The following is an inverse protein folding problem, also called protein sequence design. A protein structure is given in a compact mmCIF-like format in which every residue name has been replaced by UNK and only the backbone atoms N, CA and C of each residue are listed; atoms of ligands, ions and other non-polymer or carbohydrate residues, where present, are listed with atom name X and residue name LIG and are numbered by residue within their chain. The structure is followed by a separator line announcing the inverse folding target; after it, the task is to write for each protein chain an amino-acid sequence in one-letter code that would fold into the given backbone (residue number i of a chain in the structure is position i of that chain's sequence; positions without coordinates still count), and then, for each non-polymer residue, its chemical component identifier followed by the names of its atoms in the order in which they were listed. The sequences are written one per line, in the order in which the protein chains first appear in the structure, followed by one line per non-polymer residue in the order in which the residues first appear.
data_IF_353628223025
#
_entry.id   IF_353628223025
#
_cell.length_a   1.000
_cell.length_b   1.000
_cell.length_c   1.000
_cell.angle_alpha   90.00
_cell.angle_beta   90.00
_cell.angle_gamma   90.00
#
_symmetry.space_group_name_H-M   'P 1'
#
loop_
_entity.id
_entity.type
_entity.pdbx_description
1 polymer ?
#
# COMPACT_ATOMS: atom_id res chain seq x y z
N UNK A 1 -30.46 -5.99 53.70
CA UNK A 1 -29.43 -5.36 53.20
C UNK A 1 -28.01 -6.80 52.18
N UNK A 2 -28.14 -6.79 51.30
CA UNK A 2 -27.25 -7.38 50.54
C UNK A 2 -26.13 -6.45 50.25
N UNK A 3 -25.08 -6.96 50.12
CA UNK A 3 -23.37 -6.23 50.04
C UNK A 3 -23.16 -6.18 48.84
N UNK A 4 -22.59 -4.95 48.33
CA UNK A 4 -22.30 -4.68 46.81
C UNK A 4 -20.69 -5.54 47.03
N UNK A 5 -20.30 -6.13 45.62
CA UNK A 5 -19.47 -6.33 45.26
C UNK A 5 -19.19 -5.96 44.05
N UNK A 6 -18.57 -4.28 44.22
CA UNK A 6 -17.62 -4.01 42.86
C UNK A 6 -16.66 -4.24 42.65
N UNK A 7 -16.41 -5.17 41.82
CA UNK A 7 -14.89 -4.81 41.37
C UNK A 7 -14.64 -5.10 39.71
N UNK A 8 -14.62 -4.36 38.94
CA UNK A 8 -14.01 -4.77 37.88
C UNK A 8 -12.96 -3.86 37.63
N UNK A 9 -11.81 -4.46 38.26
CA UNK A 9 -10.19 -3.96 37.74
C UNK A 9 -10.00 -4.62 36.22
N UNK A 10 -10.42 -3.71 34.96
CA UNK A 10 -9.70 -4.25 34.20
C UNK A 10 -8.81 -3.29 33.46
N UNK A 11 -7.53 -3.33 33.98
CA UNK A 11 -6.37 -2.45 33.49
C UNK A 11 -5.38 -3.52 32.21
N UNK A 12 -5.05 -3.17 31.63
CA UNK A 12 -4.12 -2.83 30.72
C UNK A 12 -4.15 -4.72 29.74
N UNK A 13 -4.32 -4.85 28.74
CA UNK A 13 -4.36 -6.26 27.94
C UNK A 13 -4.29 -5.91 26.17
N UNK A 14 -3.91 -4.58 25.34
CA UNK A 14 -3.74 -4.71 24.23
C UNK A 14 -2.45 -5.44 23.94
N UNK A 15 -3.09 -6.77 22.99
CA UNK A 15 -2.33 -7.37 22.28
C UNK A 15 -3.11 -6.64 21.16
N UNK A 16 -1.61 -5.60 20.56
CA UNK A 16 -2.20 -5.70 19.62
C UNK A 16 -1.97 -5.97 18.36
N UNK A 17 -3.09 -6.37 17.59
CA UNK A 17 -3.57 -7.68 16.59
C UNK A 17 -2.47 -7.21 15.49
N UNK A 18 -1.27 -7.65 15.03
CA UNK A 18 -0.28 -7.26 14.76
C UNK A 18 -1.59 -7.44 13.28
N UNK A 19 -1.33 -6.40 12.33
CA UNK A 19 -1.79 -7.06 11.04
C UNK A 19 -1.15 -8.23 10.46
N UNK A 20 -1.87 -9.06 9.72
CA UNK A 20 -1.12 -10.39 9.17
C UNK A 20 -1.49 -9.75 7.50
N UNK A 21 -0.61 -10.11 6.75
CA UNK A 21 -1.17 -10.54 5.29
C UNK A 21 -1.37 -11.71 4.86
N UNK A 22 -0.82 -12.10 3.91
CA UNK A 22 -1.12 -13.82 3.78
C UNK A 22 0.05 -14.96 4.31
N UNK A 23 -0.37 -14.96 5.40
CA UNK A 23 0.55 -16.27 6.09
C UNK A 23 0.82 -17.55 5.53
N UNK A 24 -0.07 -18.20 4.46
CA UNK A 24 0.82 -19.00 3.93
C UNK A 24 1.70 -18.90 3.16
N UNK A 25 1.85 -18.05 2.66
CA UNK A 25 3.16 -17.32 2.05
C UNK A 25 3.90 -16.82 2.76
N UNK A 26 3.96 -16.50 4.13
CA UNK A 26 5.10 -16.09 4.89
C UNK A 26 6.60 -16.38 4.78
N UNK A 27 7.41 -15.31 4.49
CA UNK A 27 8.80 -15.68 4.18
C UNK A 27 9.33 -16.69 2.97
N UNK A 28 8.06 -16.80 1.94
CA UNK A 28 8.39 -17.64 0.97
C UNK A 28 8.46 -16.74 -0.50
N UNK A 29 8.88 -17.14 -1.49
CA UNK A 29 9.03 -16.93 -3.30
C UNK A 29 7.48 -17.26 -3.63
N UNK A 30 6.65 -16.01 -4.07
CA UNK A 30 5.57 -16.71 -5.09
C UNK A 30 6.07 -17.22 -6.28
N UNK A 31 5.59 -18.58 -6.50
CA UNK A 31 6.03 -19.88 -7.81
C UNK A 31 5.78 -19.20 -9.09
N UNK A 32 4.94 -18.24 -9.52
CA UNK A 32 4.25 -17.49 -10.91
C UNK A 32 5.18 -15.96 -10.57
N UNK A 33 5.22 -15.02 -10.19
CA UNK A 33 5.97 -14.07 -10.06
C UNK A 33 7.08 -13.58 -9.68
N UNK A 34 7.64 -14.40 -8.78
CA UNK A 34 8.77 -14.59 -8.55
C UNK A 34 9.00 -13.37 -6.46
N UNK A 35 7.89 -12.81 -6.73
CA UNK A 35 7.55 -11.84 -5.43
C UNK A 35 8.10 -12.33 -4.18
N UNK A 36 9.02 -11.91 -3.65
CA UNK A 36 9.16 -12.58 -1.93
C UNK A 36 8.13 -11.81 -1.38
N UNK A 37 7.63 -13.01 0.42
CA UNK A 37 6.64 -12.36 0.79
C UNK A 37 7.80 -12.20 1.60
N UNK A 38 7.21 -11.42 3.25
CA UNK A 38 7.98 -10.86 4.24
C UNK A 38 7.43 -12.27 5.61
N UNK A 39 7.93 -11.99 6.48
CA UNK A 39 7.16 -12.88 7.77
C UNK A 39 5.96 -12.66 8.13
N UNK A 40 5.34 -11.69 7.76
CA UNK A 40 4.18 -10.92 8.33
C UNK A 40 3.22 -11.18 6.90
N UNK A 41 3.63 -12.15 5.49
CA UNK A 41 3.18 -12.34 4.69
C UNK A 41 2.57 -10.94 3.46
N UNK A 42 3.09 -10.34 4.08
CA UNK A 42 3.02 -9.24 2.77
C UNK A 42 4.29 -9.47 1.22
N UNK A 43 4.10 -9.30 0.18
CA UNK A 43 3.99 -8.96 -0.68
C UNK A 43 5.50 -7.78 -0.96
N UNK A 44 7.19 -8.36 -1.12
CA UNK A 44 8.00 -6.93 -1.15
C UNK A 44 8.07 -6.84 -2.69
N UNK A 45 7.44 -5.78 -3.11
CA UNK A 45 7.51 -5.24 -4.50
C UNK A 45 8.71 -4.64 -5.10
N UNK A 46 9.68 -4.63 -6.26
CA UNK A 46 10.31 -3.33 -6.61
C UNK A 46 9.52 -2.47 -6.46
N UNK A 47 9.39 -1.10 -6.20
CA UNK A 47 8.74 0.45 -6.08
C UNK A 47 9.73 1.36 -6.99
N UNK A 48 9.17 1.38 -8.23
CA UNK A 48 9.61 2.32 -9.00
C UNK A 48 9.50 3.98 -8.11
N UNK A 49 8.59 4.10 -7.13
CA UNK A 49 8.10 5.33 -6.37
C UNK A 49 7.34 5.12 -5.21
N UNK A 50 7.90 5.62 -4.42
CA UNK A 50 7.18 5.47 -2.75
C UNK A 50 6.54 6.59 -2.59
N UNK A 51 5.64 7.22 -1.98
CA UNK A 51 5.08 8.04 -0.80
C UNK A 51 4.32 7.75 -0.14
N UNK A 52 3.51 8.94 0.57
CA UNK A 52 2.58 8.90 1.82
C UNK A 52 1.67 9.71 1.55
N UNK A 53 0.40 9.15 1.80
CA UNK A 53 -0.55 10.03 1.44
C UNK A 53 -0.46 10.80 2.66
N UNK A 54 -1.43 12.21 2.03
CA UNK A 54 -1.83 13.25 3.63
C UNK A 54 -2.72 12.27 4.33
N UNK A 55 -3.01 12.17 5.60
CA UNK A 55 -3.97 11.48 6.56
C UNK A 55 -5.14 11.62 6.23
N UNK A 56 -5.51 12.95 5.89
CA UNK A 56 -6.90 13.44 5.04
C UNK A 56 -7.42 12.69 4.56
N UNK A 57 -6.44 11.74 3.04
CA UNK A 57 -6.93 11.34 2.44
C UNK A 57 -7.09 9.88 2.37
N UNK A 58 -6.68 9.46 3.38
CA UNK A 58 -6.20 8.18 4.26
C UNK A 58 -8.04 7.03 3.80
N UNK A 59 -9.01 7.63 4.28
CA UNK A 59 -10.70 7.18 3.97
C UNK A 59 -10.66 7.54 2.46
N UNK A 60 -10.17 8.50 1.33
CA UNK A 60 -10.68 8.90 0.12
C UNK A 60 -10.62 7.09 -0.62
N UNK A 61 -11.36 7.04 -1.61
CA UNK A 61 -11.62 6.23 -2.45
C UNK A 61 -9.96 5.94 -3.27
N UNK A 62 -9.94 4.64 -3.98
CA UNK A 62 -8.89 4.08 -4.34
C UNK A 62 -8.21 5.14 -5.60
N UNK A 63 -9.01 5.98 -6.60
CA UNK A 63 -9.34 6.71 -7.45
C UNK A 63 -8.45 7.99 -6.87
N UNK A 64 -8.72 8.42 -5.90
CA UNK A 64 -8.72 9.49 -5.39
C UNK A 64 -7.07 8.95 -4.97
N UNK A 65 -6.53 7.99 -4.08
CA UNK A 65 -5.02 7.44 -4.11
C UNK A 65 -4.46 7.44 -4.91
N UNK A 66 -4.72 7.08 -6.02
CA UNK A 66 -4.17 6.86 -7.36
C UNK A 66 -3.81 8.20 -8.11
N UNK A 67 -4.90 9.22 -7.98
CA UNK A 67 -4.33 10.33 -8.70
C UNK A 67 -3.80 11.20 -7.68
N UNK A 68 -3.61 11.57 -6.51
CA UNK A 68 -2.73 12.05 -5.78
C UNK A 68 -1.27 11.34 -6.31
N UNK A 69 -0.56 10.09 -6.24
CA UNK A 69 0.09 9.84 -5.92
C UNK A 69 1.12 9.96 -7.41
N UNK A 70 -0.24 9.44 -8.67
CA UNK A 70 0.61 9.98 -9.48
C UNK A 70 0.83 11.55 -9.70
N UNK A 71 -0.10 12.36 -9.09
CA UNK A 71 0.68 13.46 -9.47
C UNK A 71 1.83 13.89 -8.63
N UNK A 72 2.07 13.48 -7.29
CA UNK A 72 3.27 13.64 -6.77
C UNK A 72 4.43 12.91 -7.25
N UNK A 73 4.69 11.31 -8.42
CA UNK A 73 5.51 10.73 -8.98
C UNK A 73 6.03 11.73 -10.12
N UNK A 74 4.63 12.85 -11.16
CA UNK A 74 5.00 13.81 -11.95
C UNK A 74 6.00 14.98 -11.58
N UNK A 75 5.49 15.16 -10.03
CA UNK A 75 6.39 16.34 -9.39
C UNK A 75 7.97 16.06 -9.64
N UNK A 76 7.99 15.09 -8.96
CA UNK A 76 9.22 14.24 -8.79
C UNK A 76 9.95 13.81 -10.28
N UNK A 77 9.13 14.02 -11.12
CA UNK A 77 9.56 13.64 -12.55
C UNK A 77 10.12 14.94 -13.15
N UNK A 78 9.34 15.80 -12.90
CA UNK A 78 10.27 17.06 -13.13
C UNK A 78 11.02 17.80 -12.64
N UNK A 79 11.21 17.41 -11.34
CA UNK A 79 12.68 17.75 -10.67
C UNK A 79 13.77 16.83 -10.77
N UNK A 80 13.57 16.06 -11.48
CA UNK A 80 14.64 14.69 -11.88
C UNK A 80 15.05 14.24 -13.10
N UNK A 81 15.41 14.88 -14.22
CA UNK A 81 15.70 14.52 -15.43
C UNK A 81 16.01 12.99 -15.37
N UNK A 82 16.53 12.48 -14.75
CA UNK A 82 17.63 10.87 -14.93
C UNK A 82 16.74 10.36 -14.57
N UNK A 83 15.95 10.18 -12.98
CA UNK A 83 14.58 9.32 -12.78
C UNK A 83 13.67 9.69 -13.98
N UNK A 84 13.27 10.61 -14.97
CA UNK A 84 12.22 10.55 -15.71
C UNK A 84 12.74 9.50 -16.58
N UNK A 85 14.59 9.38 -16.94
CA UNK A 85 14.30 8.18 -17.85
C UNK A 85 13.59 6.82 -17.69
N UNK A 86 13.07 6.84 -16.57
CA UNK A 86 12.18 5.26 -16.56
C UNK A 86 10.89 5.19 -17.30
N UNK A 87 10.48 6.46 -17.72
CA UNK A 87 9.50 6.64 -18.27
C UNK A 87 9.47 6.90 -19.17
N UNK A 88 8.52 6.94 -20.60
CA UNK A 88 8.10 7.06 -21.67
C UNK A 88 7.17 8.40 -21.28
N UNK A 89 7.44 9.80 -22.50
CA UNK A 89 6.79 10.52 -22.73
C UNK A 89 5.35 10.71 -22.48
N UNK A 90 4.50 9.81 -22.87
CA UNK A 90 3.01 9.06 -22.42
C UNK A 90 2.73 8.51 -21.45
N UNK A 91 3.77 8.14 -21.10
CA UNK A 91 3.70 7.21 -19.43
C UNK A 91 3.24 8.95 -18.97
N UNK A 92 4.39 9.86 -18.63
CA UNK A 92 4.53 11.27 -17.85
C UNK A 92 3.27 11.66 -17.95
N UNK A 93 2.76 12.05 -19.16
CA UNK A 93 1.39 13.04 -19.80
C UNK A 93 0.32 12.04 -18.97
N UNK A 94 0.55 11.07 -18.73
CA UNK A 94 -0.60 10.30 -18.04
C UNK A 94 -0.16 10.30 -16.36
N UNK A 95 0.63 10.14 -16.06
CA UNK A 95 0.82 10.71 -14.71
C UNK A 95 1.02 12.04 -14.28
N UNK A 96 0.73 12.94 -15.01
CA UNK A 96 0.14 14.27 -14.92
C UNK A 96 -0.52 14.50 -14.69
N UNK A 97 -1.71 14.05 -15.42
CA UNK A 97 -3.31 13.75 -15.36
C UNK A 97 -3.96 12.93 -14.02
N UNK A 98 -3.08 12.43 -13.29
CA UNK A 98 -3.43 11.87 -12.10
C UNK A 98 -3.82 10.42 -12.58
N UNK A 99 -3.81 9.95 -14.20
CA UNK A 99 -4.09 8.65 -14.14
C UNK A 99 -2.51 7.59 -14.22
N UNK A 100 -2.69 6.18 -14.15
CA UNK A 100 -1.58 5.73 -13.68
C UNK A 100 -1.15 4.94 -15.31
N UNK A 101 -0.29 4.51 -15.77
CA UNK A 101 0.10 4.03 -17.50
C UNK A 101 -0.14 2.22 -17.39
N UNK A 102 -0.70 1.96 -18.13
CA UNK A 102 -1.15 0.10 -18.04
C UNK A 102 0.17 -0.31 -17.72
N UNK A 103 1.97 -0.37 -18.19
CA UNK A 103 2.74 -1.07 -17.38
C UNK A 103 2.44 -0.84 -16.00
N UNK A 104 1.93 -0.23 -15.27
CA UNK A 104 2.09 0.18 -14.25
C UNK A 104 0.56 -0.22 -12.77
N UNK A 105 0.94 -0.14 -11.73
CA UNK A 105 -0.23 0.21 -10.69
C UNK A 105 0.25 0.69 -9.54
N UNK A 106 -0.72 1.69 -9.14
CA UNK A 106 -0.36 1.68 -7.33
C UNK A 106 -1.25 0.71 -6.59
N UNK A 107 -0.48 0.33 -5.62
CA UNK A 107 0.10 -0.13 -4.47
C UNK A 107 -0.18 0.19 -3.43
N UNK A 108 -1.16 -0.25 -2.52
CA UNK A 108 -1.37 0.37 -1.25
C UNK A 108 -0.40 -0.86 -0.15
N UNK A 109 0.48 -0.53 0.27
CA UNK A 109 1.33 -1.02 1.31
C UNK A 109 0.78 -1.46 2.91
N UNK A 110 0.96 -2.07 3.38
CA UNK A 110 0.37 -2.34 4.86
C UNK A 110 0.83 -1.20 5.77
N UNK A 111 1.91 -0.14 5.56
CA UNK A 111 2.24 0.93 6.37
C UNK A 111 0.92 1.99 6.07
N UNK A 112 -0.14 2.43 6.75
CA UNK A 112 -0.97 3.17 6.44
C UNK A 112 -0.46 4.47 5.91
N UNK A 113 -1.12 4.34 4.88
CA UNK A 113 -1.23 5.91 3.80
C UNK A 113 0.09 5.86 2.58
N UNK A 114 1.20 4.41 3.09
CA UNK A 114 2.13 4.31 2.18
C UNK A 114 1.73 3.74 0.46
N UNK A 115 2.24 4.28 -0.93
CA UNK A 115 1.77 4.25 -2.07
C UNK A 115 2.70 3.69 -2.71
N UNK A 116 2.93 2.06 -3.41
CA UNK A 116 3.78 1.75 -4.30
C UNK A 116 3.41 2.02 -5.62
N UNK A 117 4.38 2.57 -6.87
CA UNK A 117 4.31 2.68 -7.90
C UNK A 117 4.93 0.98 -8.35
N UNK A 118 4.26 -0.31 -9.19
CA UNK A 118 4.52 -1.66 -9.00
C UNK A 118 4.55 -1.47 -10.27
N UNK A 119 5.16 -2.56 -11.16
CA UNK A 119 4.51 -3.40 -12.25
C UNK A 119 3.57 -3.92 -11.56
N UNK A 120 2.47 -3.98 -13.26
CA UNK A 120 0.87 -4.25 -12.70
C UNK A 120 0.94 -6.03 -13.01
N UNK A 121 1.90 -6.71 -13.90
CA UNK A 121 1.78 -7.68 -14.28
C UNK A 121 1.86 -8.89 -13.03
N UNK A 122 3.03 -8.30 -12.65
CA UNK A 122 3.51 -8.92 -11.47
C UNK A 122 2.69 -8.53 -9.48
N UNK A 123 2.40 -7.36 -10.12
CA UNK A 123 1.02 -7.08 -8.60
C UNK A 123 -0.07 -8.20 -8.74
N UNK A 124 -0.74 -8.12 -9.89
CA UNK A 124 -1.99 -9.08 -10.16
C UNK A 124 -1.72 -10.64 -10.02
N UNK A 125 -0.15 -11.43 -10.57
CA UNK A 125 -0.15 -12.41 -11.07
C UNK A 125 0.53 -13.09 -9.26
N UNK A 126 0.56 -12.17 -8.65
CA UNK A 126 1.25 -12.42 -6.74
C UNK A 126 0.35 -12.94 -5.86
N UNK A 127 -1.03 -12.41 -6.41
CA UNK A 127 -1.87 -12.46 -5.53
C UNK A 127 -2.11 -12.05 -3.63
N UNK A 128 -2.42 -10.99 -3.39
CA UNK A 128 -1.87 -10.65 -2.48
C UNK A 128 -2.94 -9.83 -1.37
N UNK A 129 -3.12 -9.44 0.34
CA UNK A 129 -3.71 -8.36 0.91
C UNK A 129 -3.05 -7.64 0.66
N UNK A 130 -3.66 -6.35 0.62
CA UNK A 130 -3.01 -4.89 -0.05
C UNK A 130 -3.10 -3.93 1.14
N UNK A 131 -2.61 -2.93 1.79
CA UNK A 131 -2.89 -2.55 2.96
C UNK A 131 -4.34 -1.08 2.42
N UNK A 132 -4.93 -1.35 1.36
CA UNK A 132 -6.32 -0.76 1.21
C UNK A 132 -7.45 -1.20 1.63
N UNK A 133 -7.36 -2.56 2.05
CA UNK A 133 -8.29 -3.69 3.13
C UNK A 133 -7.59 -3.44 3.99
N UNK A 134 -6.51 -2.81 4.77
CA UNK A 134 -6.01 -2.84 6.16
C UNK A 134 -6.43 -1.02 6.36
N UNK A 135 -6.57 -0.18 6.19
CA UNK A 135 -6.55 1.15 6.07
C UNK A 135 -7.01 1.54 5.35
N UNK A 136 -7.46 1.27 4.42
CA UNK A 136 -8.57 2.10 3.32
C UNK A 136 -10.43 1.92 4.18
N UNK A 137 -10.82 3.16 3.29
CA UNK A 137 -11.93 2.65 3.86
C UNK A 137 -12.94 2.05 4.36
N UNK A 138 -13.76 1.66 5.29
CA UNK A 138 -14.24 0.32 6.06
C UNK A 138 -13.15 -0.54 6.56
N UNK A 139 -12.53 -0.25 7.30
CA UNK A 139 -11.55 -1.54 7.79
C UNK A 139 -11.74 -0.56 9.19
#
# INVERSE_FOLDING_TARGET
MKMAKSNFSKGSGAVDDVVKGKMNMAGKVHPKSGIKFDLDGFPIFDSKHTMKLDKADFLKSRGTHFDRASKDLYEKILKNKEFASQFSLEEIEIFKSGGVPKRFTWHHHQDSGVMHLVDRKLHRQTGHIGGFSIWGPGN
#
